data_IF_182889415278
#
_entry.id   IF_182889415278
#
_cell.length_a   1.000
_cell.length_b   1.000
_cell.length_c   1.000
_cell.angle_alpha   90.00
_cell.angle_beta   90.00
_cell.angle_gamma   90.00
#
_symmetry.space_group_name_H-M   'P 1'
#
loop_
_entity.id
_entity.type
_entity.pdbx_description
1 polymer ?
#
# COMPACT_ATOMS: atom_id res chain seq x y z
N UNK A 1 12.80 7.41 -18.04
CA UNK A 1 12.07 7.83 -17.44
C UNK A 1 10.43 7.30 -17.42
N UNK A 2 10.28 6.49 -17.53
CA UNK A 2 8.77 5.78 -17.70
C UNK A 2 7.63 6.37 -17.22
N UNK A 3 6.60 7.38 -17.71
CA UNK A 3 5.95 8.18 -17.14
C UNK A 3 4.19 7.41 -16.57
N UNK A 4 4.76 6.21 -15.21
CA UNK A 4 4.01 5.99 -15.15
C UNK A 4 3.15 6.55 -13.95
N UNK A 5 1.88 6.54 -14.05
CA UNK A 5 0.46 7.06 -13.49
C UNK A 5 1.04 6.79 -11.83
N UNK A 6 1.40 7.61 -10.72
CA UNK A 6 1.07 7.85 -9.90
C UNK A 6 0.05 8.15 -9.15
N UNK A 7 -0.33 7.13 -8.27
CA UNK A 7 -1.84 7.16 -7.59
C UNK A 7 -1.89 6.42 -6.08
N UNK A 8 -2.74 6.63 -5.54
CA UNK A 8 -2.68 6.56 -3.64
C UNK A 8 -3.91 5.39 -3.43
N UNK A 9 -3.90 4.98 -2.46
CA UNK A 9 -4.63 3.61 -2.13
C UNK A 9 -4.50 3.36 -0.58
N UNK A 10 -5.65 3.13 -0.13
CA UNK A 10 -5.96 3.04 1.66
C UNK A 10 -5.45 1.43 1.78
N UNK A 11 -4.79 0.69 2.16
CA UNK A 11 -4.82 -0.75 3.06
C UNK A 11 -5.12 -0.42 4.46
N UNK A 12 -6.54 -1.36 4.55
CA UNK A 12 -6.54 -2.26 6.66
C UNK A 12 -5.70 -2.95 6.64
N UNK A 13 -4.85 -2.54 7.92
CA UNK A 13 -4.36 -3.99 8.39
C UNK A 13 -4.69 -4.48 9.72
N UNK A 14 -4.76 -5.99 9.85
CA UNK A 14 -4.97 -5.84 11.59
C UNK A 14 -3.86 -4.87 12.15
N UNK A 15 -4.62 -4.73 13.34
CA UNK A 15 -3.65 -3.72 14.89
C UNK A 15 -2.86 -5.16 15.12
N UNK A 16 -3.17 -6.19 15.16
CA UNK A 16 -2.22 -7.35 15.88
C UNK A 16 -1.30 -7.97 14.80
N UNK A 17 -1.38 -7.40 13.26
CA UNK A 17 -0.56 -7.60 12.51
C UNK A 17 0.76 -5.91 12.35
N UNK A 18 -0.35 -5.34 13.36
CA UNK A 18 0.32 -4.28 13.33
C UNK A 18 1.42 -4.07 15.09
N UNK A 19 0.84 -4.56 15.68
CA UNK A 19 1.18 -4.18 16.97
C UNK A 19 2.46 -5.33 17.87
N UNK A 20 2.29 -6.96 17.01
CA UNK A 20 3.20 -7.90 17.76
C UNK A 20 5.02 -8.03 17.39
N UNK A 21 4.90 -6.70 16.49
CA UNK A 21 6.17 -6.80 15.36
C UNK A 21 6.08 -6.06 14.07
N UNK A 22 5.04 -5.22 13.57
CA UNK A 22 4.50 -5.50 13.03
C UNK A 22 4.22 -4.62 11.42
N UNK A 23 5.02 -3.37 11.70
CA UNK A 23 5.75 -2.60 10.40
C UNK A 23 7.15 -2.38 10.82
N UNK A 24 7.80 -2.76 12.13
CA UNK A 24 8.75 -2.88 11.73
C UNK A 24 9.65 -3.86 11.17
N UNK A 25 8.62 -5.47 11.61
CA UNK A 25 9.18 -6.63 10.60
C UNK A 25 9.22 -5.89 9.17
N UNK A 26 8.22 -5.34 8.77
CA UNK A 26 7.43 -5.32 7.22
C UNK A 26 8.29 -4.54 6.71
N UNK A 27 8.86 -3.29 7.39
CA UNK A 27 9.36 -2.27 7.06
C UNK A 27 11.00 -2.42 7.21
N UNK A 28 11.45 -3.64 7.88
CA UNK A 28 12.59 -4.14 8.09
C UNK A 28 12.90 -5.01 7.38
N UNK A 29 11.56 -5.34 6.07
CA UNK A 29 11.78 -6.41 5.11
C UNK A 29 12.41 -6.05 3.50
N UNK A 30 11.71 -4.36 3.35
CA UNK A 30 12.33 -4.13 2.10
C UNK A 30 13.01 -2.54 2.80
N UNK A 31 14.22 -2.13 2.07
CA UNK A 31 14.47 -0.86 2.30
C UNK A 31 14.04 0.06 2.07
N UNK A 32 13.49 1.40 2.35
CA UNK A 32 13.08 2.62 1.37
C UNK A 32 13.59 2.67 -0.09
N UNK A 33 14.56 2.54 -0.49
CA UNK A 33 14.89 2.13 -1.88
C UNK A 33 14.40 1.28 -2.62
N UNK A 34 14.59 -0.13 -2.13
CA UNK A 34 13.45 -1.33 -2.68
C UNK A 34 11.88 -0.87 -2.61
N UNK A 35 11.28 0.09 -1.65
CA UNK A 35 10.18 0.45 -1.86
C UNK A 35 10.12 1.66 -2.96
N UNK A 36 11.26 2.49 -3.42
CA UNK A 36 10.99 3.67 -3.64
C UNK A 36 11.37 2.80 -5.57
N UNK A 37 12.04 1.61 -5.72
CA UNK A 37 12.77 1.19 -7.06
C UNK A 37 11.10 -0.27 -7.34
N UNK A 38 10.39 -0.10 -6.45
CA UNK A 38 9.00 -1.00 -6.74
C UNK A 38 7.77 -0.15 -7.40
N UNK A 39 8.37 1.22 -7.19
CA UNK A 39 7.49 2.44 -7.35
C UNK A 39 6.52 2.59 -6.43
N UNK A 40 7.00 2.96 -5.05
CA UNK A 40 6.08 3.18 -4.09
C UNK A 40 6.91 4.05 -3.45
N UNK A 41 5.83 5.56 -3.41
CA UNK A 41 6.99 6.94 -2.98
C UNK A 41 6.46 7.67 -1.81
N UNK A 42 5.40 6.93 -1.22
CA UNK A 42 5.08 7.96 0.11
C UNK A 42 4.45 6.24 0.62
N UNK A 43 4.45 6.45 2.10
CA UNK A 43 3.68 5.38 2.84
C UNK A 43 2.99 6.30 4.02
N UNK A 44 2.38 6.63 4.34
CA UNK A 44 1.35 7.59 5.71
C UNK A 44 0.91 6.53 6.33
N UNK A 45 0.99 6.72 7.67
CA UNK A 45 0.25 5.76 8.78
C UNK A 45 -0.20 6.71 9.34
N UNK A 46 -1.26 6.92 9.80
CA UNK A 46 -1.67 7.54 11.13
C UNK A 46 -1.53 7.30 12.46
N UNK A 47 -1.19 8.31 13.06
CA UNK A 47 -0.78 8.49 14.55
C UNK A 47 -2.02 8.45 15.38
N UNK A 48 -2.20 7.82 16.49
CA UNK A 48 -3.42 7.76 17.40
C UNK A 48 -4.94 6.94 16.97
N UNK A 49 -4.72 5.85 15.99
CA UNK A 49 -6.01 5.20 15.96
C UNK A 49 -6.23 3.71 16.49
N UNK A 50 -5.31 4.04 17.44
CA UNK A 50 -5.26 2.60 18.30
C UNK A 50 -6.13 2.65 19.05
N UNK A 51 -7.36 3.25 19.29
CA UNK A 51 -8.56 3.00 20.62
C UNK A 51 -9.34 3.22 19.95
N UNK A 52 -9.84 4.05 18.50
CA UNK A 52 -11.25 4.16 18.25
C UNK A 52 -11.70 3.17 16.92
N UNK A 53 -10.69 3.21 16.12
CA UNK A 53 -11.02 2.44 14.49
C UNK A 53 -11.26 1.37 14.77
N UNK A 54 -11.04 0.05 15.77
CA UNK A 54 -11.06 -1.25 16.01
C UNK A 54 -10.26 -1.88 15.65
N UNK A 55 -9.75 -3.09 15.49
CA UNK A 55 -8.51 -3.93 15.25
C UNK A 55 -7.76 -3.44 13.79
N UNK A 56 -8.41 -2.81 13.23
CA UNK A 56 -7.72 -2.11 12.07
C UNK A 56 -6.71 -0.89 11.61
N UNK A 57 -5.95 -0.80 11.53
CA UNK A 57 -4.92 0.34 10.91
C UNK A 57 -5.47 0.61 9.61
N UNK A 58 -5.73 1.78 8.77
CA UNK A 58 -5.66 2.42 7.67
C UNK A 58 -4.40 2.96 7.26
N UNK A 59 -3.42 2.07 6.37
CA UNK A 59 -2.38 3.14 6.25
C UNK A 59 -2.68 2.95 4.32
N UNK A 60 -1.88 4.46 4.49
CA UNK A 60 -2.22 4.87 2.70
C UNK A 60 -1.20 4.96 1.64
N UNK A 61 -0.70 4.92 1.36
CA UNK A 61 0.43 4.27 0.25
C UNK A 61 0.04 5.18 -1.18
N UNK A 62 1.11 6.04 -1.43
CA UNK A 62 1.04 6.45 -2.61
C UNK A 62 2.23 6.10 -3.47
N UNK A 63 2.03 5.39 -4.99
CA UNK A 63 2.94 4.93 -6.17
C UNK A 63 2.35 4.51 -7.08
N UNK A 64 3.14 4.01 -8.19
CA UNK A 64 2.97 3.46 -9.26
C UNK A 64 1.74 2.39 -9.33
N UNK A 65 1.01 1.86 -10.05
CA UNK A 65 0.45 0.48 -10.14
C UNK A 65 1.03 -0.99 -9.56
N UNK A 66 2.42 -0.64 -10.04
CA UNK A 66 3.03 -1.84 -9.72
C UNK A 66 3.27 -1.50 -8.18
N UNK A 67 4.03 -0.55 -8.09
CA UNK A 67 4.14 -0.66 -6.14
C UNK A 67 3.28 -0.56 -5.34
N UNK A 68 1.87 -0.27 -6.11
CA UNK A 68 0.57 -0.43 -5.02
C UNK A 68 0.58 -2.21 -4.75
N UNK A 69 0.73 -3.01 -6.04
CA UNK A 69 0.64 -4.32 -5.94
C UNK A 69 1.84 -4.60 -5.22
N UNK A 70 3.08 -4.48 -5.15
CA UNK A 70 4.11 -4.84 -4.46
C UNK A 70 3.97 -4.59 -3.30
N UNK A 71 3.64 -3.49 -2.58
CA UNK A 71 3.18 -3.22 -1.20
C UNK A 71 2.16 -4.02 -0.91
N UNK A 72 0.88 -4.68 -1.28
CA UNK A 72 -0.08 -5.30 -1.15
C UNK A 72 0.52 -6.58 -0.87
N UNK A 73 1.29 -7.39 -1.19
CA UNK A 73 2.27 -8.43 -1.17
C UNK A 73 2.83 -8.48 0.10
N UNK A 74 3.24 -7.58 0.00
CA UNK A 74 4.60 -7.26 1.64
C UNK A 74 3.94 -6.91 2.81
N UNK A 75 2.26 -6.62 2.58
CA UNK A 75 1.17 -6.77 3.84
C UNK A 75 0.75 -7.98 4.08
N UNK A 76 0.98 -8.81 2.81
CA UNK A 76 0.48 -9.93 2.68
C UNK A 76 -1.12 -10.19 3.01
N UNK A 77 -1.51 -8.78 1.93
CA UNK A 77 -3.10 -8.65 1.96
C UNK A 77 -3.90 -9.74 1.30
N UNK A 78 -4.89 -10.68 2.11
CA UNK A 78 -5.67 -11.47 1.48
C UNK A 78 -7.11 -11.18 1.59
N UNK A 79 -7.50 -10.22 1.94
CA UNK A 79 -8.88 -10.31 2.06
C UNK A 79 -9.17 -9.39 0.54
N UNK A 80 -10.32 -10.29 -0.14
CA UNK A 80 -10.90 -10.50 -1.24
C UNK A 80 -11.50 -8.99 -1.85
N UNK A 81 -11.96 -8.25 -1.30
CA UNK A 81 -12.61 -6.88 -1.32
C UNK A 81 -11.53 -6.21 -1.57
N UNK A 82 -10.74 -5.79 -0.41
CA UNK A 82 -9.36 -4.76 -0.46
C UNK A 82 -8.40 -5.11 -1.88
N UNK A 83 -8.52 -6.61 -2.47
CA UNK A 83 -7.43 -7.42 -3.50
C UNK A 83 -8.61 -6.71 -4.89
N UNK A 84 -9.65 -6.87 -4.86
CA UNK A 84 -10.73 -6.40 -6.12
C UNK A 84 -10.68 -4.53 -6.11
N UNK A 85 -10.62 -4.25 -4.95
CA UNK A 85 -10.58 -2.20 -5.50
C UNK A 85 -9.52 -1.93 -5.67
N UNK A 86 -8.44 -2.42 -5.39
CA UNK A 86 -6.51 -2.17 -5.48
C UNK A 86 -6.72 -2.96 -7.17
N UNK A 87 -7.25 -4.03 -7.57
CA UNK A 87 -7.37 -4.21 -8.97
C UNK A 87 -8.30 -3.00 -9.52
N UNK A 88 -9.36 -2.26 -9.56
CA UNK A 88 -10.05 -1.07 -9.85
C UNK A 88 -9.19 -0.09 -10.08
N UNK A 89 -8.19 0.32 -9.13
CA UNK A 89 -7.58 1.39 -9.04
C UNK A 89 -6.19 1.21 -9.74
N UNK A 90 -5.60 -0.16 -9.94
CA UNK A 90 -4.63 -0.15 -10.73
C UNK A 90 -5.18 0.03 -12.17
N UNK A 91 -6.17 -0.82 -12.67
CA UNK A 91 -6.98 -0.91 -13.80
C UNK A 91 -7.07 1.04 -14.34
N UNK A 92 -7.81 1.84 -13.71
CA UNK A 92 -7.81 3.21 -14.07
C UNK A 92 -6.45 3.80 -14.05
N UNK A 93 -5.66 3.45 -13.28
CA UNK A 93 -4.14 4.03 -13.28
C UNK A 93 -3.30 3.86 -14.53
N UNK A 94 -3.84 2.58 -15.06
CA UNK A 94 -3.11 2.35 -16.16
C UNK A 94 -3.57 2.51 -17.49
N UNK A 95 -4.80 2.98 -17.78
CA UNK A 95 -5.59 3.38 -18.92
C UNK A 95 -5.72 4.56 -18.73
N UNK A 96 -4.96 5.73 -17.32
CA UNK A 96 -4.51 7.05 -18.29
C UNK A 96 -3.10 7.02 -18.29
N UNK A 97 -2.20 5.76 -18.12
CA UNK A 97 -1.22 5.83 -18.80
C UNK A 97 -1.33 5.71 -20.54
N UNK A 98 -1.96 5.03 -20.95
CA UNK A 98 -1.93 4.54 -22.10
C UNK A 98 -2.76 5.72 -22.97
N UNK A 99 -3.50 6.53 -22.32
CA UNK A 99 -4.10 7.65 -22.57
C UNK A 99 -3.09 8.84 -23.06
N UNK A 100 -1.64 8.79 -22.52
CA UNK A 100 -0.66 9.56 -22.75
C UNK A 100 0.23 9.48 -23.74
#
# INVERSE_FOLDING_TARGET
MSNETVTMFTFFVDAEVFGGGGYEAAALAADEIDLFDAGVYKVEIPQGFASDLGDRVPVRVTGTARGLMFYAKLLNIREEMQLEELGRVRAAALAREGDQ
#
